data_IF_881263059474
#
_entry.id   IF_881263059474
#
_cell.length_a   1.000
_cell.length_b   1.000
_cell.length_c   1.000
_cell.angle_alpha   90.00
_cell.angle_beta   90.00
_cell.angle_gamma   90.00
#
_symmetry.space_group_name_H-M   'P 1'
#
loop_
_entity.id
_entity.type
_entity.pdbx_description
1 polymer ?
#
# COMPACT_ATOMS: atom_id res chain seq x y z
N UNK A 1 22.95 6.94 0.49
CA UNK A 1 22.18 5.81 1.08
C UNK A 1 20.99 5.88 0.27
N UNK A 2 20.00 5.12 -0.99
CA UNK A 2 19.78 4.98 -1.78
C UNK A 2 18.42 4.39 -1.10
N UNK A 3 17.66 4.73 0.08
CA UNK A 3 16.60 4.01 0.43
C UNK A 3 15.20 3.03 -0.65
N UNK A 4 16.08 1.79 -0.56
CA UNK A 4 15.42 0.43 -0.90
C UNK A 4 14.27 0.03 -0.56
N UNK A 5 14.34 1.01 0.39
CA UNK A 5 13.06 -0.11 1.50
C UNK A 5 11.34 0.45 1.04
N UNK A 6 11.62 1.25 0.25
CA UNK A 6 10.01 1.96 0.10
C UNK A 6 9.92 1.97 -1.59
N UNK A 7 9.15 1.45 -2.14
CA UNK A 7 8.39 2.25 -3.37
C UNK A 7 7.17 2.54 -3.37
N UNK A 8 7.11 3.74 -4.00
CA UNK A 8 5.90 4.98 -3.76
C UNK A 8 5.38 5.46 -5.03
N UNK A 9 4.06 4.75 -5.26
CA UNK A 9 3.45 5.04 -6.91
C UNK A 9 2.80 5.96 -6.18
N UNK A 10 2.11 7.54 -7.22
CA UNK A 10 1.51 8.13 -6.47
C UNK A 10 0.50 8.66 -8.11
N UNK A 11 -0.59 8.59 -7.83
CA UNK A 11 -1.58 8.64 -8.84
C UNK A 11 -3.05 9.65 -8.58
N UNK A 12 -3.22 10.58 -9.37
CA UNK A 12 -4.95 11.13 -9.47
C UNK A 12 -5.76 10.49 -10.20
N UNK A 13 -5.70 9.56 -11.23
CA UNK A 13 -7.04 8.54 -10.94
C UNK A 13 -7.44 8.33 -10.28
N UNK A 14 -9.39 8.34 -10.95
CA UNK A 14 -10.32 7.92 -9.52
C UNK A 14 -11.04 6.89 -9.92
N UNK A 15 -10.70 6.50 -11.33
CA UNK A 15 -11.73 5.70 -11.92
C UNK A 15 -10.89 3.97 -11.46
N UNK A 16 -11.92 3.17 -11.26
CA UNK A 16 -11.59 2.32 -11.27
C UNK A 16 -10.93 1.09 -12.68
N UNK A 17 -11.22 1.74 -13.54
CA UNK A 17 -10.31 0.75 -15.15
C UNK A 17 -9.27 1.43 -15.01
N UNK A 18 -9.06 2.23 -15.00
CA UNK A 18 -7.81 3.17 -14.95
C UNK A 18 -6.83 2.94 -14.03
N UNK A 19 -7.52 3.36 -12.47
CA UNK A 19 -6.29 2.58 -11.64
C UNK A 19 -5.94 0.95 -11.70
N UNK A 20 -6.75 -0.06 -12.09
CA UNK A 20 -6.48 -1.38 -12.71
C UNK A 20 -5.45 -1.34 -13.22
N UNK A 21 -5.51 -1.00 -14.12
CA UNK A 21 -4.84 -0.76 -15.95
C UNK A 21 -3.70 -0.47 -15.92
N UNK A 22 -3.72 0.79 -15.25
CA UNK A 22 -2.35 1.93 -15.70
C UNK A 22 -0.97 1.59 -14.79
N UNK A 23 -1.43 0.66 -13.58
CA UNK A 23 -0.36 0.89 -12.51
C UNK A 23 -0.34 -0.22 -11.49
N UNK A 24 -1.69 -1.06 -11.57
CA UNK A 24 -2.10 -1.87 -10.05
C UNK A 24 -1.01 -3.00 -10.22
N UNK A 25 -0.93 -3.49 -11.47
CA UNK A 25 -0.71 -5.45 -11.98
C UNK A 25 0.70 -5.00 -11.84
N UNK A 26 1.37 -3.86 -12.19
CA UNK A 26 2.76 -4.19 -12.78
C UNK A 26 3.58 -3.84 -11.00
N UNK A 27 2.79 -3.07 -10.31
CA UNK A 27 3.60 -2.73 -8.74
C UNK A 27 3.17 -3.97 -7.93
N UNK A 28 2.55 -4.85 -8.15
CA UNK A 28 2.89 -6.15 -7.27
C UNK A 28 3.31 -7.55 -7.46
N UNK A 29 3.33 -7.21 -8.97
CA UNK A 29 4.25 -7.93 -9.82
C UNK A 29 6.22 -7.22 -9.53
N UNK A 30 6.37 -6.18 -9.59
CA UNK A 30 7.40 -6.06 -8.94
C UNK A 30 8.16 -6.12 -7.93
N UNK A 31 6.93 -5.92 -6.86
CA UNK A 31 7.16 -6.18 -5.09
C UNK A 31 7.54 -7.78 -5.07
N UNK A 32 7.02 -8.44 -5.74
CA UNK A 32 7.03 -10.12 -5.93
C UNK A 32 8.31 -10.39 -6.32
N UNK A 33 8.91 -9.71 -7.55
CA UNK A 33 10.28 -10.02 -8.04
C UNK A 33 11.72 -9.53 -7.16
N UNK A 34 11.17 -8.54 -6.73
CA UNK A 34 12.45 -7.84 -6.00
C UNK A 34 12.28 -8.77 -4.66
N UNK A 35 11.33 -9.73 -3.79
CA UNK A 35 11.25 -10.09 -2.70
C UNK A 35 12.09 -11.48 -2.92
N UNK A 36 11.74 -12.02 -4.35
CA UNK A 36 12.39 -13.60 -4.80
C UNK A 36 13.85 -13.47 -5.20
N UNK A 37 14.03 -12.32 -6.13
CA UNK A 37 15.35 -12.25 -6.31
C UNK A 37 16.49 -11.31 -5.18
N UNK A 38 16.02 -10.48 -4.67
CA UNK A 38 16.56 -9.76 -3.80
C UNK A 38 17.10 -10.05 -2.25
N UNK A 39 15.72 -11.14 -1.87
CA UNK A 39 15.46 -11.27 -0.57
C UNK A 39 15.46 -9.56 0.26
N UNK A 40 14.45 -8.49 -0.20
CA UNK A 40 15.22 -7.45 0.22
C UNK A 40 12.95 -6.65 0.73
N UNK A 41 13.05 -6.62 2.15
CA UNK A 41 11.18 -6.19 2.24
C UNK A 41 11.02 -5.07 1.72
N UNK A 42 10.27 -5.06 1.11
CA UNK A 42 10.09 -3.98 0.26
C UNK A 42 9.10 -3.26 0.53
N UNK A 43 8.81 -2.19 1.15
CA UNK A 43 7.29 -1.96 1.47
C UNK A 43 7.23 -0.92 0.38
N UNK A 44 6.03 -1.16 -0.55
CA UNK A 44 5.02 -0.76 -1.72
C UNK A 44 3.96 -0.01 -1.34
N UNK A 45 3.37 1.03 -1.97
CA UNK A 45 2.56 1.59 -1.75
C UNK A 45 1.78 2.49 -3.28
N UNK A 46 0.84 2.10 -3.21
CA UNK A 46 -0.06 2.64 -4.62
C UNK A 46 -1.09 3.91 -3.68
N UNK A 47 -0.49 5.33 -3.81
CA UNK A 47 -1.34 6.42 -3.48
C UNK A 47 -2.20 7.55 -4.68
N UNK A 48 -3.60 7.39 -4.01
CA UNK A 48 -4.43 7.76 -5.12
C UNK A 48 -5.51 8.82 -4.18
N UNK A 49 -6.47 9.77 -4.71
CA UNK A 49 -7.21 10.39 -3.99
C UNK A 49 -8.34 9.90 -3.30
N UNK A 50 -8.63 8.58 -3.81
CA UNK A 50 -9.80 7.78 -3.51
C UNK A 50 -9.17 6.32 -4.15
N UNK A 51 -9.06 5.10 -3.41
CA UNK A 51 -8.45 3.45 -4.00
C UNK A 51 -10.05 3.19 -4.22
N UNK A 52 -10.13 2.82 -5.07
CA UNK A 52 -11.22 1.90 -5.82
C UNK A 52 -11.59 0.93 -5.17
N UNK A 53 -12.49 0.35 -4.93
CA UNK A 53 -13.10 -1.42 -4.25
C UNK A 53 -12.12 -2.66 -4.90
N UNK A 54 -12.55 -2.65 -5.63
CA UNK A 54 -11.77 -3.89 -6.84
C UNK A 54 -10.03 -3.11 -6.33
N UNK A 55 -9.54 -2.48 -6.68
CA UNK A 55 -8.17 -2.13 -6.33
C UNK A 55 -7.93 -2.52 -4.96
N UNK A 56 -8.64 -2.09 -3.79
CA UNK A 56 -8.24 -2.77 -2.90
C UNK A 56 -8.11 -3.95 -2.41
N UNK A 57 -9.41 -4.59 -3.38
CA UNK A 57 -9.05 -6.50 -3.16
C UNK A 57 -8.22 -6.78 -3.67
N UNK A 58 -7.76 -6.28 -5.09
CA UNK A 58 -6.85 -6.67 -5.58
C UNK A 58 -5.32 -6.87 -4.68
N UNK A 59 -4.78 -5.74 -4.22
CA UNK A 59 -3.85 -5.83 -3.28
C UNK A 59 -3.85 -6.06 -2.04
N UNK A 60 -4.88 -6.48 -1.53
CA UNK A 60 -5.05 -7.16 -0.13
C UNK A 60 -4.72 -8.66 -0.22
N UNK A 61 -5.66 -8.97 -1.37
CA UNK A 61 -4.68 -10.49 -2.64
C UNK A 61 -3.54 -10.54 -2.56
N UNK A 62 -2.97 -9.74 -3.04
CA UNK A 62 -1.58 -9.83 -3.48
C UNK A 62 -0.32 -9.81 -1.96
N UNK A 63 -0.70 -8.58 -1.48
CA UNK A 63 -0.26 -8.58 -0.16
C UNK A 63 0.13 -10.06 0.54
N UNK A 64 -1.08 -11.06 0.66
CA UNK A 64 -1.57 -12.20 1.71
C UNK A 64 -0.95 -13.01 1.01
N UNK A 65 -0.49 -13.34 -0.19
CA UNK A 65 -0.15 -14.03 -1.38
C UNK A 65 1.05 -14.44 -1.33
N UNK A 66 1.43 -13.32 -1.72
CA UNK A 66 3.13 -12.98 -1.93
C UNK A 66 3.78 -12.94 -0.41
N UNK A 67 3.32 -12.96 0.55
CA UNK A 67 3.73 -11.98 1.97
C UNK A 67 4.65 -11.23 1.29
N UNK A 68 3.90 -9.99 1.36
CA UNK A 68 4.54 -9.02 1.04
C UNK A 68 3.68 -7.59 1.23
N UNK A 69 4.74 -6.77 1.59
CA UNK A 69 3.76 -5.58 2.51
C UNK A 69 3.75 -4.08 1.28
N UNK A 70 2.64 -4.40 0.57
CA UNK A 70 2.00 -3.80 -0.25
C UNK A 70 0.64 -3.25 -0.06
N UNK A 71 0.55 -1.92 0.01
CA UNK A 71 -0.65 -1.56 0.09
C UNK A 71 -1.38 -0.88 -0.91
N UNK A 72 -2.23 -0.36 -1.13
CA UNK A 72 -3.43 1.15 -1.74
C UNK A 72 -4.04 1.30 -0.77
N UNK A 73 -3.36 3.01 -0.41
CA UNK A 73 -3.42 3.89 0.39
C UNK A 73 -4.18 5.43 -0.13
N UNK A 74 -5.53 6.03 0.20
CA UNK A 74 -5.56 7.85 0.30
C UNK A 74 -4.57 8.58 0.14
N UNK A 75 -4.74 9.01 -0.67
CA UNK A 75 -3.52 10.27 -0.14
C UNK A 75 -3.97 11.16 1.15
N UNK A 76 -5.37 11.24 1.85
CA UNK A 76 -5.64 11.69 3.18
C UNK A 76 -5.06 10.34 4.42
N UNK A 77 -5.08 9.47 4.25
CA UNK A 77 -4.57 8.08 4.84
C UNK A 77 -2.75 8.46 4.90
N UNK A 78 -2.51 8.81 3.95
CA UNK A 78 -1.07 8.44 3.35
C UNK A 78 -0.81 9.84 4.23
N UNK A 79 -1.26 10.76 4.49
CA UNK A 79 -0.42 12.13 4.96
C UNK A 79 -0.52 12.12 6.30
N UNK A 80 -2.01 11.50 7.11
CA UNK A 80 -1.55 10.83 8.40
C UNK A 80 -0.51 10.09 9.03
N UNK A 81 -0.20 9.11 8.18
CA UNK A 81 0.32 8.03 8.33
C UNK A 81 1.50 8.82 8.58
N UNK A 82 2.24 9.73 7.63
CA UNK A 82 3.50 11.11 7.92
C UNK A 82 3.35 11.38 9.02
N UNK A 83 2.24 12.33 8.96
CA UNK A 83 2.49 13.03 10.51
C UNK A 83 2.19 12.64 12.02
N UNK A 84 2.17 11.16 11.56
CA UNK A 84 2.04 9.97 12.86
C UNK A 84 3.77 9.86 13.30
N UNK A 85 4.01 9.98 12.20
CA UNK A 85 5.51 9.61 11.84
C UNK A 85 7.00 10.66 11.70
N UNK A 86 7.48 10.74 13.04
CA UNK A 86 8.19 12.13 13.28
C UNK A 86 9.62 11.91 12.70
N UNK A 87 9.54 10.86 12.20
CA UNK A 87 11.29 10.00 11.51
C UNK A 87 10.89 8.67 10.13
N UNK A 88 12.04 8.64 9.65
CA UNK A 88 11.91 7.84 8.66
C UNK A 88 11.72 6.10 9.42
N UNK A 89 12.54 6.09 10.49
CA UNK A 89 12.53 4.79 11.10
C UNK A 89 10.94 4.64 11.56
N UNK A 90 9.96 5.66 12.58
CA UNK A 90 9.05 5.48 12.72
C UNK A 90 8.16 5.55 11.60
N UNK A 91 8.11 5.92 10.33
CA UNK A 91 7.04 5.51 9.09
C UNK A 91 7.69 4.04 8.66
N UNK A 92 9.01 3.76 8.68
CA UNK A 92 8.73 1.99 8.42
C UNK A 92 7.77 1.46 9.28
N UNK A 93 7.49 1.57 11.03
CA UNK A 93 7.34 0.68 11.88
C UNK A 93 5.85 1.07 11.45
N UNK A 94 5.27 2.37 11.80
CA UNK A 94 4.29 2.41 12.01
C UNK A 94 3.77 1.27 10.37
N UNK A 95 4.17 1.98 9.18
CA UNK A 95 4.07 1.26 8.14
C UNK A 95 3.71 -0.33 8.17
N UNK A 96 4.67 -0.97 9.18
CA UNK A 96 4.62 -2.26 9.36
C UNK A 96 3.16 -2.65 9.95
N UNK A 97 3.23 -2.00 10.77
CA UNK A 97 1.85 -1.91 12.07
C UNK A 97 1.03 -2.34 11.29
N UNK A 98 0.80 -0.49 10.28
CA UNK A 98 -0.68 -0.81 9.51
C UNK A 98 -1.14 -1.56 8.82
N UNK A 99 -0.10 -2.28 8.03
CA UNK A 99 -0.08 -3.67 7.18
C UNK A 99 -0.77 -4.68 7.55
N UNK A 100 -0.04 -4.88 8.91
CA UNK A 100 -0.45 -5.92 9.54
C UNK A 100 -2.06 -6.49 10.06
N UNK A 101 -2.35 -4.67 10.24
CA UNK A 101 -3.44 -4.32 11.02
C UNK A 101 -4.65 -4.81 9.71
N UNK A 102 -4.56 -3.91 8.92
CA UNK A 102 -5.31 -3.88 7.54
C UNK A 102 -5.63 -5.56 7.03
N UNK A 103 -4.55 -6.35 7.55
CA UNK A 103 -4.48 -7.62 6.82
C UNK A 103 -5.42 -8.63 7.63
N UNK A 104 -5.62 -8.13 8.76
CA UNK A 104 -6.82 -8.93 9.42
C UNK A 104 -8.13 -8.55 9.40
N UNK A 105 -8.44 -7.29 9.10
CA UNK A 105 -9.46 -6.92 8.85
C UNK A 105 -10.11 -7.81 7.71
N UNK A 106 -11.89 -7.64 7.61
CA UNK A 106 -12.66 -8.08 6.79
C UNK A 106 -12.41 -6.92 5.77
N UNK A 107 -13.19 -7.06 4.05
CA UNK A 107 -12.84 -6.41 3.18
C UNK A 107 -13.60 -5.00 3.13
N UNK A 108 -15.17 -4.96 3.90
CA UNK A 108 -15.34 -3.12 3.87
C UNK A 108 -14.99 -2.76 5.12
N UNK A 109 -14.03 -2.94 6.49
CA UNK A 109 -13.37 -2.37 7.48
C UNK A 109 -12.00 -2.16 6.79
N UNK A 110 -11.41 -3.12 6.25
CA UNK A 110 -9.91 -2.86 5.47
C UNK A 110 -10.01 -1.82 4.05
N UNK A 111 -11.33 -1.39 3.26
CA UNK A 111 -11.51 -0.51 2.48
C UNK A 111 -11.62 1.16 3.16
N UNK A 112 -12.51 0.79 4.25
CA UNK A 112 -12.65 1.61 5.02
C UNK A 112 -11.76 2.60 5.93
N UNK A 113 -10.63 1.89 6.09
CA UNK A 113 -8.98 2.49 6.76
C UNK A 113 -8.18 2.87 5.46
N UNK A 114 -8.15 1.96 4.36
CA UNK A 114 -6.96 2.47 3.44
C UNK A 114 -7.78 3.93 2.90
N UNK A 115 -9.15 4.27 3.11
CA UNK A 115 -9.87 5.25 1.88
C UNK A 115 -9.58 6.63 3.22
N UNK A 116 -10.46 5.81 4.40
CA UNK A 116 -10.19 7.26 5.42
C UNK A 116 -9.46 6.99 6.56
N UNK A 117 -9.55 8.07 7.54
CA UNK A 117 -8.48 8.42 8.34
C UNK A 117 -8.80 7.93 9.77
N UNK A 118 -9.89 6.57 9.75
CA UNK A 118 -10.13 5.49 10.87
C UNK A 118 -8.63 5.02 10.97
N UNK A 119 -7.96 5.09 11.66
CA UNK A 119 -6.75 3.93 12.49
C UNK A 119 -7.52 3.56 13.91
#
# INVERSE_FOLDING_TARGET
MIYKDFLIEATMIKNKNQQLNAETTSIARHSKELQEKQKIEQRTMLIAPLIHWDVALFFKFCSKEFDSKLVPISIDAFLKLIENSPTLDCFRENYDVLINQLLLKNTDDYIDCINKTKW
#
